data_IF_023765654123
#
_entry.id   IF_023765654123
#
_cell.length_a   1.000
_cell.length_b   1.000
_cell.length_c   1.000
_cell.angle_alpha   90.00
_cell.angle_beta   90.00
_cell.angle_gamma   90.00
#
_symmetry.space_group_name_H-M   'P 1'
#
loop_
_entity.id
_entity.type
_entity.pdbx_description
1 polymer ?
#
# COMPACT_ATOMS: atom_id res chain seq x y z
N UNK A 1 8.72 6.94 -24.71
CA UNK A 1 8.17 7.71 -25.02
C UNK A 1 8.53 9.11 -23.70
N UNK A 2 9.35 10.52 -24.52
CA UNK A 2 9.77 11.07 -23.13
C UNK A 2 8.39 11.83 -22.85
N UNK A 3 8.78 11.72 -21.38
CA UNK A 3 7.05 12.59 -20.34
C UNK A 3 7.35 14.28 -20.67
N UNK A 4 6.52 15.02 -21.52
CA UNK A 4 6.33 16.18 -21.79
C UNK A 4 6.29 16.85 -20.14
N UNK A 5 7.28 18.30 -20.39
CA UNK A 5 7.50 18.66 -19.48
C UNK A 5 5.40 19.43 -18.47
N UNK A 6 5.53 19.26 -17.26
CA UNK A 6 4.45 19.71 -16.83
C UNK A 6 3.94 21.12 -17.19
N UNK A 7 3.32 21.37 -18.56
CA UNK A 7 2.86 22.77 -18.47
C UNK A 7 1.21 22.84 -18.39
N UNK A 8 1.09 23.21 -17.38
CA UNK A 8 -0.11 24.08 -16.57
C UNK A 8 -0.62 23.61 -15.38
N UNK A 9 -0.02 24.67 -14.21
CA UNK A 9 -0.46 25.05 -13.05
C UNK A 9 -0.73 26.68 -12.94
N UNK A 10 -1.48 27.44 -12.77
CA UNK A 10 -1.86 28.80 -12.21
C UNK A 10 -0.23 29.25 -11.93
N UNK A 11 0.48 30.28 -11.62
CA UNK A 11 1.04 30.84 -10.74
C UNK A 11 0.36 30.70 -9.73
N UNK A 12 1.06 29.85 -8.62
CA UNK A 12 0.76 29.28 -7.48
C UNK A 12 2.14 30.42 -6.42
N UNK A 13 0.98 30.79 -5.36
CA UNK A 13 1.75 31.50 -4.35
C UNK A 13 2.94 30.26 -3.66
N UNK A 14 4.49 30.54 -3.51
CA UNK A 14 5.13 29.81 -2.35
C UNK A 14 5.02 29.10 -1.57
N UNK A 15 4.15 29.69 -0.85
CA UNK A 15 2.82 28.37 -0.26
C UNK A 15 2.10 27.45 -0.29
N UNK A 16 2.09 27.49 -1.50
CA UNK A 16 0.97 26.06 -1.61
C UNK A 16 1.61 24.98 -1.70
N UNK A 17 1.07 23.95 -1.25
CA UNK A 17 1.51 22.71 -1.45
C UNK A 17 1.23 21.61 -2.44
N UNK A 18 1.66 20.89 -3.20
CA UNK A 18 1.37 20.14 -4.63
C UNK A 18 0.42 19.42 -3.91
N UNK A 19 -0.89 19.22 -4.48
CA UNK A 19 -1.26 17.57 -4.44
C UNK A 19 -1.62 17.38 -6.29
N UNK A 20 -1.07 16.42 -6.17
CA UNK A 20 -1.03 15.74 -7.70
C UNK A 20 -1.96 14.81 -7.84
N UNK A 21 -2.79 14.35 -8.26
CA UNK A 21 -3.35 13.37 -8.98
C UNK A 21 -3.50 12.63 -10.26
N UNK A 22 -2.86 11.24 -10.19
CA UNK A 22 -1.90 10.77 -11.45
C UNK A 22 -3.27 9.42 -11.77
N UNK A 23 -3.66 9.16 -12.64
CA UNK A 23 -4.39 7.60 -13.48
C UNK A 23 -3.82 7.15 -14.49
N UNK A 24 -3.25 5.65 -13.77
CA UNK A 24 -2.25 4.78 -14.18
C UNK A 24 -3.38 4.24 -14.74
N UNK A 25 -4.46 3.94 -14.16
CA UNK A 25 -5.26 2.58 -14.79
C UNK A 25 -5.93 3.05 -16.43
N UNK A 26 -6.19 1.51 -16.97
CA UNK A 26 -6.51 2.02 -18.30
C UNK A 26 -8.08 2.18 -18.57
N UNK A 27 -9.07 2.67 -17.59
CA UNK A 27 -9.94 3.36 -17.70
C UNK A 27 -9.98 4.35 -17.06
N UNK A 28 -11.24 5.57 -17.33
CA UNK A 28 -11.47 6.71 -17.02
C UNK A 28 -11.53 6.74 -15.39
N UNK A 29 -11.47 7.25 -14.46
CA UNK A 29 -11.61 7.34 -12.87
C UNK A 29 -12.33 8.68 -12.78
N UNK A 30 -13.28 9.00 -11.99
CA UNK A 30 -13.26 9.90 -10.89
C UNK A 30 -12.97 10.59 -9.57
N UNK A 31 -11.73 10.59 -9.17
CA UNK A 31 -10.99 10.83 -8.08
C UNK A 31 -12.45 11.61 -7.10
N UNK A 32 -12.85 11.61 -5.93
CA UNK A 32 -12.88 12.51 -5.51
C UNK A 32 -12.49 12.83 -4.10
N UNK A 33 -12.73 14.37 -3.99
CA UNK A 33 -11.93 14.93 -2.84
C UNK A 33 -12.72 15.75 -1.59
N UNK A 34 -12.21 15.29 -0.23
CA UNK A 34 -13.00 15.79 0.48
C UNK A 34 -12.45 16.45 1.26
N UNK A 35 -12.50 17.61 2.14
CA UNK A 35 -11.91 18.13 3.16
C UNK A 35 -12.78 18.37 4.81
N UNK A 36 -12.50 17.11 5.41
CA UNK A 36 -13.30 17.50 6.98
C UNK A 36 -12.97 18.63 7.56
N UNK A 37 -11.30 19.09 7.97
CA UNK A 37 -11.13 20.60 8.41
C UNK A 37 -10.05 21.42 7.73
N UNK A 38 -10.30 22.43 7.49
CA UNK A 38 -9.44 23.61 7.19
C UNK A 38 -9.46 24.15 6.05
N UNK A 39 -8.59 24.61 4.82
CA UNK A 39 -9.19 24.81 3.53
C UNK A 39 -8.29 23.95 2.61
N UNK A 40 -9.31 23.25 1.89
CA UNK A 40 -9.25 22.00 1.21
C UNK A 40 -8.05 22.98 -0.26
N UNK A 41 -7.71 21.40 -1.07
CA UNK A 41 -8.06 21.41 -2.72
C UNK A 41 -8.48 22.36 -3.20
N UNK A 42 -8.47 23.54 -3.92
CA UNK A 42 -9.33 24.75 -4.61
C UNK A 42 -10.29 24.31 -5.65
N UNK A 43 -10.23 23.13 -5.83
CA UNK A 43 -11.58 22.34 -6.59
C UNK A 43 -11.81 21.02 -6.13
N UNK A 44 -12.98 21.36 -5.20
CA UNK A 44 -13.68 20.36 -4.31
C UNK A 44 -14.01 20.77 -3.06
N UNK A 45 -13.71 21.98 -2.27
CA UNK A 45 -14.44 22.51 -1.10
C UNK A 45 -15.53 22.85 -1.32
N UNK A 46 -15.87 22.99 -0.41
CA UNK A 46 -17.61 23.59 0.20
C UNK A 46 -16.97 24.67 1.25
N UNK A 47 -17.96 25.87 1.25
CA UNK A 47 -17.96 26.96 2.28
C UNK A 47 -19.13 26.54 3.42
N UNK A 48 -17.87 25.55 4.55
CA UNK A 48 -18.45 25.53 5.79
C UNK A 48 -18.57 26.52 6.79
N UNK A 49 -19.84 26.97 7.44
CA UNK A 49 -19.64 28.02 8.43
C UNK A 49 -19.04 27.56 9.53
N UNK A 50 -18.82 28.15 11.05
CA UNK A 50 -18.67 27.94 12.12
C UNK A 50 -19.25 26.70 13.35
N UNK A 51 -19.16 25.71 13.12
CA UNK A 51 -20.66 25.28 14.07
C UNK A 51 -21.40 23.97 13.21
N UNK A 52 -20.94 24.05 11.92
CA UNK A 52 -21.94 23.45 10.55
C UNK A 52 -21.37 22.36 10.38
N UNK A 53 -21.76 20.78 10.10
CA UNK A 53 -20.50 20.18 9.89
C UNK A 53 -21.61 19.54 7.99
N UNK A 54 -20.84 19.05 7.60
CA UNK A 54 -20.98 18.16 6.42
C UNK A 54 -20.09 16.81 5.71
N UNK A 55 -20.66 16.05 5.75
CA UNK A 55 -20.36 14.82 5.77
C UNK A 55 -19.89 14.59 4.48
N UNK A 56 -19.45 14.28 3.50
CA UNK A 56 -19.12 13.43 2.37
C UNK A 56 -17.93 12.09 2.61
N UNK A 57 -18.60 10.82 1.90
CA UNK A 57 -17.88 9.69 1.87
C UNK A 57 -18.50 9.43 0.38
N UNK A 58 -16.84 8.86 -0.30
CA UNK A 58 -16.98 7.94 -1.30
C UNK A 58 -17.93 7.18 -1.07
N UNK A 59 -19.26 6.56 -1.69
CA UNK A 59 -20.08 4.99 -1.53
C UNK A 59 -19.27 3.68 -1.50
N UNK A 60 -19.05 3.22 -0.03
CA UNK A 60 -17.94 1.91 -0.12
C UNK A 60 -18.56 1.19 -1.07
N UNK A 61 -17.54 0.17 -1.55
CA UNK A 61 -16.20 0.14 -1.17
C UNK A 61 -15.35 1.53 -1.75
N UNK A 62 -14.61 1.21 -1.03
CA UNK A 62 -13.54 2.97 -1.45
C UNK A 62 -11.95 2.78 -1.17
N UNK A 63 -11.05 2.62 -1.60
CA UNK A 63 -9.76 2.86 -1.33
C UNK A 63 -9.52 4.28 -1.03
N UNK A 64 -8.81 4.49 -0.14
CA UNK A 64 -8.80 6.28 0.47
C UNK A 64 -7.09 6.34 0.93
N UNK A 65 -6.53 7.29 0.19
CA UNK A 65 -5.65 8.05 0.55
C UNK A 65 -6.16 9.42 1.73
N UNK A 66 -5.48 9.17 3.14
CA UNK A 66 -5.91 10.30 3.86
C UNK A 66 -4.72 11.25 4.28
N UNK A 67 -4.93 12.22 4.31
CA UNK A 67 -3.91 13.19 5.03
C UNK A 67 -4.38 14.36 5.53
N UNK A 68 -3.67 14.64 6.93
CA UNK A 68 -3.49 15.55 7.98
C UNK A 68 -2.29 16.41 7.72
N UNK A 69 -2.25 17.53 7.29
CA UNK A 69 -1.41 18.46 6.65
C UNK A 69 -1.29 19.41 7.72
N UNK A 70 0.34 19.75 8.15
CA UNK A 70 0.36 21.37 8.60
C UNK A 70 -0.32 21.37 10.25
N UNK A 71 0.22 20.35 10.83
CA UNK A 71 -0.48 20.50 11.89
C UNK A 71 0.54 20.85 13.34
N UNK A 72 0.20 21.85 14.48
CA UNK A 72 0.69 22.36 14.91
C UNK A 72 2.36 21.54 15.52
N UNK A 73 2.57 21.04 15.39
CA UNK A 73 3.72 19.76 15.65
C UNK A 73 4.44 19.75 14.15
N UNK A 74 4.50 20.74 13.21
CA UNK A 74 4.89 20.40 12.16
C UNK A 74 5.24 19.33 11.06
N UNK A 75 4.10 18.31 11.51
CA UNK A 75 4.25 17.38 11.10
C UNK A 75 3.09 16.55 10.09
N UNK A 76 3.59 15.72 9.26
CA UNK A 76 2.13 15.71 8.17
C UNK A 76 2.13 13.60 8.68
N UNK A 77 0.51 13.84 8.74
CA UNK A 77 -0.03 12.22 8.99
C UNK A 77 -0.49 11.75 7.54
N UNK A 78 -0.01 10.56 6.90
CA UNK A 78 -1.11 10.38 5.80
C UNK A 78 -1.21 8.67 6.11
N UNK A 79 -1.86 8.01 5.36
CA UNK A 79 -2.13 6.71 5.08
C UNK A 79 -2.72 6.44 3.71
N UNK A 80 -3.43 4.98 3.55
CA UNK A 80 -3.55 4.66 2.48
C UNK A 80 -4.13 3.70 3.66
N UNK A 81 -5.99 3.53 3.02
CA UNK A 81 -7.09 3.53 4.42
C UNK A 81 -7.89 2.52 3.58
N UNK A 82 -8.07 1.18 3.83
CA UNK A 82 -9.29 0.43 3.30
C UNK A 82 -10.30 -0.10 4.72
N UNK A 83 -10.37 0.90 5.52
CA UNK A 83 -11.89 0.97 6.33
C UNK A 83 -12.51 1.04 5.76
N UNK A 84 -12.81 1.73 4.57
CA UNK A 84 -13.93 1.87 3.80
C UNK A 84 -14.24 0.48 2.97
N UNK A 85 -13.59 -0.27 2.87
CA UNK A 85 -13.15 -1.04 1.69
C UNK A 85 -11.85 -0.82 0.47
N UNK A 86 -12.18 -1.73 -0.77
CA UNK A 86 -11.15 -1.71 -1.55
C UNK A 86 -11.40 -1.73 -2.97
N UNK A 87 -11.12 -0.52 -3.45
CA UNK A 87 -11.97 -0.87 -5.04
C UNK A 87 -10.56 -0.14 -5.86
N UNK A 88 -9.47 0.27 -5.69
CA UNK A 88 -8.67 0.55 -6.91
C UNK A 88 -6.78 0.27 -6.27
N UNK A 89 -6.37 -0.33 -6.77
CA UNK A 89 -5.02 -0.28 -6.55
C UNK A 89 -4.40 1.48 -6.42
N UNK A 90 -3.77 1.73 -5.34
CA UNK A 90 -3.60 3.16 -4.76
C UNK A 90 -1.58 3.13 -4.48
N UNK A 91 -1.43 4.31 -4.62
CA UNK A 91 0.03 4.77 -4.24
C UNK A 91 -0.11 6.01 -3.34
N UNK A 92 0.45 6.84 -2.89
CA UNK A 92 1.12 7.61 -1.77
C UNK A 92 2.37 8.20 -2.50
N UNK A 93 3.32 9.39 -3.00
CA UNK A 93 4.20 9.83 -3.32
C UNK A 93 4.10 10.65 -3.00
N UNK A 94 5.35 10.86 -2.09
CA UNK A 94 5.86 12.79 -1.59
C UNK A 94 6.43 13.26 -2.68
N UNK A 95 6.32 14.31 -2.61
CA UNK A 95 7.07 15.13 -3.31
C UNK A 95 8.03 15.83 -2.84
N UNK A 96 8.57 15.45 -1.55
CA UNK A 96 10.31 15.98 -0.99
C UNK A 96 11.06 16.24 -2.33
N UNK A 97 11.28 15.49 -3.36
CA UNK A 97 12.09 15.70 -3.93
C UNK A 97 12.39 16.96 -5.22
N UNK A 98 10.91 17.38 -5.64
CA UNK A 98 10.60 18.87 -5.97
C UNK A 98 10.10 20.07 -5.07
N UNK A 99 10.04 19.79 -3.60
CA UNK A 99 9.96 20.81 -2.69
C UNK A 99 10.83 21.77 -2.64
N UNK A 100 12.54 21.86 -3.60
CA UNK A 100 13.29 22.88 -3.14
C UNK A 100 13.88 23.27 -1.79
N UNK A 101 13.14 22.72 -0.51
CA UNK A 101 13.73 22.44 0.41
C UNK A 101 14.60 21.32 0.49
N UNK A 102 16.11 21.77 0.81
CA UNK A 102 17.43 20.43 1.52
C UNK A 102 16.89 19.21 2.16
N UNK A 103 16.63 19.85 2.73
CA UNK A 103 16.35 19.14 4.42
C UNK A 103 15.45 18.40 3.93
N UNK A 104 13.92 18.49 2.99
CA UNK A 104 13.28 17.35 2.61
C UNK A 104 13.22 16.48 1.77
N UNK A 105 14.31 16.59 0.98
CA UNK A 105 15.17 16.11 -0.14
C UNK A 105 16.02 15.18 0.12
N UNK A 106 16.81 15.59 1.66
CA UNK A 106 17.51 14.12 1.93
C UNK A 106 16.58 13.34 2.41
N UNK A 107 15.45 13.51 2.89
CA UNK A 107 14.67 12.06 3.34
C UNK A 107 14.05 11.48 1.98
N UNK A 108 14.26 9.84 1.83
CA UNK A 108 14.34 9.29 0.43
C UNK A 108 12.76 8.86 0.19
N UNK A 109 12.77 8.59 -0.57
CA UNK A 109 11.36 8.43 -1.04
C UNK A 109 11.20 7.04 -0.40
N UNK A 110 11.79 5.75 -0.15
CA UNK A 110 11.32 4.34 0.33
C UNK A 110 11.05 4.59 1.52
N UNK A 111 10.83 5.40 2.55
CA UNK A 111 10.43 5.33 3.76
C UNK A 111 9.10 6.11 3.62
N UNK A 112 8.40 6.86 2.45
CA UNK A 112 7.54 7.73 2.40
C UNK A 112 6.31 7.38 1.43
N UNK A 113 6.76 6.40 0.72
CA UNK A 113 5.74 6.17 -0.64
C UNK A 113 5.02 4.99 -0.83
N UNK A 114 3.92 4.75 0.65
CA UNK A 114 3.40 3.21 0.25
C UNK A 114 2.74 2.85 -0.46
N UNK A 115 2.08 1.83 -1.07
CA UNK A 115 2.15 0.95 -2.18
C UNK A 115 0.80 0.37 -1.88
N UNK A 116 -0.20 0.17 -1.97
CA UNK A 116 -1.07 -0.88 -2.09
C UNK A 116 -1.96 -1.68 -3.09
N UNK A 117 -1.30 -3.23 -3.66
CA UNK A 117 -2.05 -3.31 -5.01
C UNK A 117 -2.78 -4.50 -4.41
N UNK A 118 -3.84 -4.67 -4.02
CA UNK A 118 -4.72 -5.59 -3.45
C UNK A 118 -5.43 -6.63 -5.10
N UNK A 119 -4.97 -6.11 -6.30
CA UNK A 119 -5.83 -7.00 -7.15
C UNK A 119 -4.76 -7.51 -7.96
N UNK A 120 -5.37 -8.59 -8.38
CA UNK A 120 -4.72 -9.69 -9.19
C UNK A 120 -3.87 -9.70 -10.28
N UNK A 121 -4.60 -8.82 -11.26
CA UNK A 121 -4.25 -8.47 -12.55
C UNK A 121 -3.14 -7.07 -12.64
N UNK A 122 -2.71 -6.36 -11.74
CA UNK A 122 -1.99 -5.26 -11.67
C UNK A 122 -0.53 -5.78 -10.48
N UNK A 123 -0.64 -7.06 -9.76
CA UNK A 123 0.46 -7.82 -9.35
C UNK A 123 1.93 -8.01 -9.97
N UNK A 124 2.58 -7.69 -9.73
CA UNK A 124 4.27 -8.36 -10.53
C UNK A 124 4.12 -9.14 -9.10
N UNK A 125 5.24 -10.73 -10.32
CA UNK A 125 5.45 -11.48 -9.89
C UNK A 125 6.27 -11.34 -8.70
N UNK A 126 6.45 -12.39 -7.76
CA UNK A 126 7.42 -12.83 -6.87
C UNK A 126 8.53 -12.45 -6.93
N UNK A 127 9.26 -12.20 -6.38
CA UNK A 127 11.13 -11.51 -6.75
C UNK A 127 10.98 -10.04 -7.54
N UNK A 128 9.74 -9.59 -7.96
CA UNK A 128 9.62 -8.51 -8.63
C UNK A 128 10.23 -7.19 -7.25
N UNK A 129 11.02 -6.48 -7.60
CA UNK A 129 11.71 -5.16 -7.40
C UNK A 129 11.82 -3.64 -8.07
N UNK A 130 10.68 -3.38 -9.07
CA UNK A 130 10.28 -3.07 -9.81
C UNK A 130 9.10 -2.02 -9.00
N UNK A 131 10.05 -0.81 -9.05
CA UNK A 131 8.84 0.41 -8.04
C UNK A 131 9.22 1.79 -8.29
N UNK A 132 9.12 1.65 -10.06
CA UNK A 132 9.62 2.59 -10.72
C UNK A 132 8.05 3.73 -11.09
N UNK A 133 6.83 3.21 -10.70
CA UNK A 133 5.75 3.98 -10.23
C UNK A 133 5.26 4.48 -9.38
N UNK A 134 6.17 4.62 -8.36
CA UNK A 134 5.92 4.40 -7.10
C UNK A 134 7.38 5.91 -6.75
N UNK A 135 7.29 6.77 -7.54
CA UNK A 135 8.58 7.85 -7.42
C UNK A 135 9.46 7.67 -6.83
N UNK A 136 10.69 6.51 -6.59
CA UNK A 136 11.25 6.20 -6.34
C UNK A 136 12.79 5.38 -7.12
N UNK A 137 13.52 5.56 -7.04
CA UNK A 137 15.02 5.22 -7.81
C UNK A 137 15.77 4.34 -7.20
N UNK A 138 16.75 3.69 -8.06
CA UNK A 138 17.82 2.38 -7.56
C UNK A 138 18.62 2.58 -6.89
N UNK A 139 18.70 3.49 -6.16
CA UNK A 139 18.91 4.48 -4.82
C UNK A 139 18.81 3.80 -3.84
N UNK A 140 17.70 4.16 -3.51
CA UNK A 140 16.58 3.98 -2.55
C UNK A 140 15.34 3.09 -2.73
N UNK A 141 14.89 1.61 -2.93
CA UNK A 141 14.37 0.93 -3.46
C UNK A 141 12.92 0.66 -2.38
N UNK A 142 11.91 0.98 -2.68
CA UNK A 142 11.18 0.52 -1.43
C UNK A 142 10.99 -0.99 -1.40
N UNK A 143 11.11 -1.34 0.31
CA UNK A 143 10.71 -2.68 0.74
C UNK A 143 9.23 -2.69 0.28
N UNK A 144 9.23 -4.05 -0.91
CA UNK A 144 8.23 -4.84 -1.53
C UNK A 144 7.38 -5.77 -0.25
N UNK A 145 6.17 -5.91 0.00
CA UNK A 145 5.68 -7.30 0.05
C UNK A 145 5.96 -8.44 -0.90
N UNK A 146 6.42 -9.61 -0.90
CA UNK A 146 7.21 -10.70 -1.44
C UNK A 146 6.22 -11.92 -0.92
N UNK A 147 5.63 -11.76 -0.17
CA UNK A 147 5.02 -13.41 0.21
C UNK A 147 3.40 -14.05 -0.82
N UNK A 148 2.63 -12.46 -0.77
CA UNK A 148 1.11 -12.77 -1.64
C UNK A 148 1.51 -13.02 -2.68
N UNK A 149 0.99 -14.42 -3.06
CA UNK A 149 1.14 -15.17 -4.74
C UNK A 149 -0.05 -14.19 -5.33
N UNK A 150 0.37 -14.48 -6.42
CA UNK A 150 -1.69 -13.91 -7.41
C UNK A 150 -2.38 -14.49 -7.02
N UNK A 151 -2.83 -15.78 -6.51
CA UNK A 151 -4.02 -16.16 -6.41
C UNK A 151 -4.16 -15.79 -4.78
N UNK A 152 -3.31 -15.74 -3.63
CA UNK A 152 -3.62 -15.09 -2.26
C UNK A 152 -4.46 -13.65 -2.59
N UNK A 153 -3.79 -12.79 -3.45
CA UNK A 153 -4.21 -11.33 -4.35
C UNK A 153 -5.98 -11.56 -4.90
N UNK A 154 -5.78 -12.36 -5.42
CA UNK A 154 -7.02 -13.09 -6.25
C UNK A 154 -8.32 -13.14 -5.46
N UNK A 155 -7.62 -14.04 -3.94
CA UNK A 155 -8.83 -14.65 -3.11
C UNK A 155 -8.77 -13.99 -1.73
N UNK A 156 -8.30 -12.89 -1.73
CA UNK A 156 -7.72 -12.24 -0.32
C UNK A 156 -9.04 -11.41 0.30
N UNK A 157 -10.24 -10.95 -0.48
CA UNK A 157 -11.66 -10.61 -0.13
C UNK A 157 -12.51 -11.62 0.22
N UNK A 158 -13.22 -12.22 1.24
CA UNK A 158 -14.11 -12.80 1.27
C UNK A 158 -15.44 -12.44 0.67
N UNK A 159 -15.84 -14.06 0.20
CA UNK A 159 -16.78 -13.59 -0.92
C UNK A 159 -18.15 -12.87 -0.75
N UNK A 160 -18.54 -12.79 0.27
CA UNK A 160 -19.90 -12.21 1.12
C UNK A 160 -19.27 -10.90 0.78
N UNK A 161 -18.17 -10.36 0.83
CA UNK A 161 -17.87 -8.97 0.97
C UNK A 161 -17.62 -8.15 -0.37
N UNK A 162 -17.41 -9.33 -1.33
CA UNK A 162 -17.50 -8.74 -3.03
C UNK A 162 -18.47 -7.90 -3.39
N UNK A 163 -18.16 -6.73 -4.04
CA UNK A 163 -19.19 -5.83 -4.63
C UNK A 163 -19.83 -7.22 -5.84
N UNK A 164 -19.30 -7.97 -6.29
CA UNK A 164 -20.27 -8.51 -7.49
C UNK A 164 -20.13 -10.06 -6.74
N UNK A 165 -21.25 -10.56 -6.10
CA UNK A 165 -21.10 -12.00 -5.78
C UNK A 165 -20.94 -13.21 -7.06
N UNK A 166 -20.01 -14.13 -6.78
CA UNK A 166 -19.89 -15.05 -7.55
C UNK A 166 -21.90 -15.65 -8.04
N UNK A 167 -22.10 -16.36 -9.24
CA UNK A 167 -22.90 -17.05 -9.68
C UNK A 167 -22.90 -18.19 -8.27
N UNK A 168 -23.25 -18.48 -7.11
CA UNK A 168 -22.98 -19.65 -5.88
C UNK A 168 -24.00 -20.59 -6.78
N UNK A 169 -23.60 -21.72 -5.46
CA UNK A 169 -24.66 -22.95 -6.12
C UNK A 169 -25.56 -22.73 -5.24
N UNK A 170 -26.75 -23.69 -5.81
CA UNK A 170 -28.59 -23.07 -6.26
C UNK A 170 -28.90 -23.04 -4.44
N UNK A 171 -28.05 -23.02 -3.61
CA UNK A 171 -28.77 -23.05 -2.33
C UNK A 171 -28.25 -21.94 -1.13
N UNK A 172 -27.78 -20.62 -1.76
CA UNK A 172 -27.02 -19.34 -1.31
C UNK A 172 -26.45 -19.40 0.06
N UNK A 173 -25.42 -20.42 -0.14
CA UNK A 173 -24.18 -20.34 1.45
C UNK A 173 -22.94 -20.65 0.59
N UNK A 174 -22.20 -19.97 0.09
CA UNK A 174 -20.88 -20.07 0.06
C UNK A 174 -19.80 -20.48 1.30
N UNK A 175 -19.64 -22.01 0.26
CA UNK A 175 -19.05 -22.73 1.90
C UNK A 175 -17.51 -22.30 1.56
N UNK A 176 -16.38 -21.78 2.50
CA UNK A 176 -15.38 -21.74 2.25
C UNK A 176 -14.46 -22.88 3.03
N UNK A 177 -13.08 -23.55 2.06
CA UNK A 177 -12.62 -23.03 0.72
C UNK A 177 -13.40 -23.57 -0.37
N UNK A 178 -14.12 -22.88 -1.45
CA UNK A 178 -14.40 -23.45 -2.66
C UNK A 178 -13.27 -23.63 -3.63
N UNK A 179 -12.68 -24.43 -3.92
CA UNK A 179 -11.78 -24.63 -4.67
C UNK A 179 -11.98 -24.71 -6.79
N UNK A 180 -13.34 -24.30 -6.62
CA UNK A 180 -13.89 -24.98 -7.64
C UNK A 180 -14.20 -23.81 -8.37
N UNK A 181 -14.90 -22.54 -7.98
CA UNK A 181 -15.72 -21.26 -8.53
C UNK A 181 -14.47 -20.19 -8.76
N UNK A 182 -14.60 -20.03 -9.70
CA UNK A 182 -13.41 -19.03 -10.15
C UNK A 182 -13.46 -17.75 -10.16
N UNK A 183 -12.64 -16.41 -8.96
CA UNK A 183 -13.10 -15.47 -8.52
C UNK A 183 -12.63 -14.62 -9.99
N UNK A 184 -13.17 -13.31 -9.82
CA UNK A 184 -13.01 -12.56 -10.93
C UNK A 184 -11.91 -12.01 -11.26
N UNK A 185 -11.20 -11.83 -11.90
CA UNK A 185 -9.45 -11.21 -12.04
C UNK A 185 -9.69 -9.98 -11.03
N UNK A 186 -10.84 -8.95 -11.03
CA UNK A 186 -10.89 -7.82 -10.11
C UNK A 186 -12.40 -7.63 -9.61
N UNK A 187 -12.93 -7.96 -8.46
CA UNK A 187 -13.92 -7.66 -7.62
C UNK A 187 -13.61 -6.65 -6.24
N UNK A 188 -14.43 -5.63 -6.74
CA UNK A 188 -14.18 -4.37 -5.33
C UNK A 188 -14.47 -4.88 -4.20
N UNK A 189 -14.24 -5.11 -3.04
CA UNK A 189 -14.25 -5.60 -1.41
C UNK A 189 -14.83 -4.80 -0.42
N UNK A 190 -16.08 -4.56 -0.01
CA UNK A 190 -16.28 -4.31 0.92
C UNK A 190 -15.37 -4.49 2.28
N UNK A 191 -15.55 -3.74 3.40
CA UNK A 191 -15.04 -4.21 4.72
C UNK A 191 -15.75 -4.98 5.11
N UNK A 192 -15.67 -5.17 6.42
CA UNK A 192 -16.59 -6.12 7.36
C UNK A 192 -17.98 -4.31 8.00
N UNK A 193 -17.10 -3.19 7.82
CA UNK A 193 -18.06 -2.19 8.72
C UNK A 193 -18.59 -2.24 7.63
N UNK A 194 -18.54 -1.45 6.06
CA UNK A 194 -18.84 -1.06 5.12
C UNK A 194 -20.21 -1.99 4.96
N UNK A 195 -20.14 -3.17 4.87
CA UNK A 195 -21.33 -4.48 4.86
C UNK A 195 -22.37 -4.49 5.48
N UNK A 196 -21.69 -4.45 6.85
CA UNK A 196 -22.69 -5.17 7.62
C UNK A 196 -22.95 -3.86 8.48
N UNK A 197 -22.50 -2.92 9.07
CA UNK A 197 -22.27 -1.73 9.58
C UNK A 197 -22.94 -2.09 11.25
N UNK A 198 -22.05 -3.15 11.93
CA UNK A 198 -22.11 -3.45 13.16
C UNK A 198 -21.12 -2.84 13.93
N UNK A 199 -21.30 -2.25 15.37
CA UNK A 199 -21.02 -1.90 15.88
C UNK A 199 -18.93 -2.41 16.49
N UNK A 200 -19.20 -3.53 16.25
CA UNK A 200 -17.95 -4.76 16.19
C UNK A 200 -16.85 -4.21 15.08
N UNK A 201 -17.61 -4.31 14.08
CA UNK A 201 -16.96 -4.35 12.95
C UNK A 201 -16.57 -2.76 12.42
N UNK A 202 -17.34 -2.10 13.25
CA UNK A 202 -17.14 -0.37 12.75
C UNK A 202 -16.23 0.31 14.11
N UNK A 203 -16.42 -0.44 15.28
CA UNK A 203 -15.14 0.26 16.41
C UNK A 203 -15.81 1.05 17.22
N UNK A 204 -17.34 0.85 17.25
CA UNK A 204 -18.46 2.14 17.66
C UNK A 204 -19.09 1.51 18.95
N UNK A 205 -19.37 2.62 19.57
CA UNK A 205 -20.27 1.98 20.62
C UNK A 205 -19.40 1.77 22.22
N UNK A 206 -20.01 0.55 22.61
CA UNK A 206 -18.76 -0.69 23.00
C UNK A 206 -17.90 -0.80 22.98
N UNK A 207 -17.30 -1.24 21.31
CA UNK A 207 -15.88 -1.45 20.84
C UNK A 207 -15.49 -0.28 20.29
N UNK A 208 -15.47 0.74 20.69
CA UNK A 208 -14.62 2.35 20.59
C UNK A 208 -13.30 1.92 21.28
N UNK A 209 -12.69 1.08 21.28
CA UNK A 209 -10.91 0.79 22.21
C UNK A 209 -10.35 0.26 21.22
N UNK A 210 -9.32 0.19 21.26
CA UNK A 210 -8.30 -0.91 21.06
C UNK A 210 -8.20 -2.06 21.31
N UNK A 211 -8.40 -1.89 22.66
CA UNK A 211 -8.80 -3.01 23.55
C UNK A 211 -9.73 -3.93 23.26
N UNK A 212 -10.79 -3.55 22.77
CA UNK A 212 -11.98 -4.41 22.65
C UNK A 212 -12.33 -4.83 20.85
N UNK A 213 -12.17 -3.70 20.17
CA UNK A 213 -12.57 -4.06 18.57
C UNK A 213 -11.28 -4.98 18.42
N UNK A 214 -11.37 -6.11 17.54
CA UNK A 214 -10.54 -6.54 16.79
C UNK A 214 -10.86 -6.76 15.22
N UNK A 215 -9.40 -7.08 14.86
CA UNK A 215 -9.39 -7.19 13.56
C UNK A 215 -10.35 -8.33 13.15
N UNK A 216 -11.14 -7.92 11.92
CA UNK A 216 -12.22 -9.04 11.10
C UNK A 216 -11.32 -9.84 10.14
N UNK A 217 -11.91 -10.96 9.74
CA UNK A 217 -11.17 -11.52 8.96
C UNK A 217 -11.03 -10.90 7.37
N UNK A 218 -11.46 -9.90 7.19
CA UNK A 218 -11.49 -8.67 5.99
C UNK A 218 -10.64 -7.96 6.47
N UNK A 219 -10.01 -7.79 7.84
CA UNK A 219 -8.67 -7.07 8.32
C UNK A 219 -7.87 -7.61 8.07
N UNK A 220 -7.49 -8.71 8.25
CA UNK A 220 -6.56 -9.48 8.91
C UNK A 220 -5.82 -10.05 7.04
N UNK A 221 -7.03 -10.28 6.45
CA UNK A 221 -6.20 -10.76 4.69
C UNK A 221 -6.30 -9.03 4.23
N UNK A 222 -6.81 -8.31 4.44
CA UNK A 222 -6.04 -7.09 3.44
C UNK A 222 -4.61 -6.53 3.90
N UNK A 223 -4.72 -6.78 5.25
CA UNK A 223 -3.20 -6.51 5.80
C UNK A 223 -2.25 -7.99 5.78
N UNK A 224 -2.59 -8.73 4.83
CA UNK A 224 -2.10 -9.87 4.04
C UNK A 224 -1.24 -9.41 2.93
N UNK A 225 -2.48 -8.48 2.15
CA UNK A 225 -1.97 -8.04 0.64
C UNK A 225 -1.57 -6.78 0.59
N UNK A 226 -1.74 -5.80 1.80
CA UNK A 226 -1.83 -4.20 2.02
C UNK A 226 -0.89 -3.94 2.92
N UNK A 227 0.46 -4.44 3.73
CA UNK A 227 0.77 -4.26 4.90
C UNK A 227 0.74 -2.82 5.51
N UNK A 228 1.26 -1.87 4.30
CA UNK A 228 1.23 -0.35 4.65
C UNK A 228 -0.21 0.40 5.30
N UNK A 229 -1.43 -0.53 4.58
CA UNK A 229 -2.32 -0.01 4.33
C UNK A 229 -3.15 -0.19 5.86
N UNK A 230 -4.27 1.03 5.63
CA UNK A 230 -4.99 0.57 7.41
C UNK A 230 -6.43 -0.44 7.14
N UNK A 231 -6.70 -1.39 7.75
CA UNK A 231 -7.34 -2.59 7.49
C UNK A 231 -8.45 -2.01 8.37
N UNK A 232 -8.61 -1.67 9.53
CA UNK A 232 -9.65 -1.53 10.58
C UNK A 232 -9.27 -0.20 10.99
N UNK A 233 -10.67 0.20 11.94
CA UNK A 233 -10.22 1.53 12.98
C UNK A 233 -8.96 1.56 13.79
N UNK A 234 -8.56 0.45 14.38
CA UNK A 234 -7.64 0.95 15.49
C UNK A 234 -6.33 -0.01 14.90
N UNK A 235 -6.08 0.26 13.23
CA UNK A 235 -4.42 -0.54 12.93
C UNK A 235 -3.73 1.02 12.56
N UNK A 236 -3.61 1.43 13.73
CA UNK A 236 -2.64 2.85 14.16
C UNK A 236 -1.59 2.51 14.07
N UNK A 237 -0.80 1.29 14.39
CA UNK A 237 0.59 1.31 14.96
C UNK A 237 1.30 0.78 13.75
N UNK A 238 0.77 0.14 12.47
CA UNK A 238 1.43 -0.70 11.53
C UNK A 238 0.52 -0.12 9.98
N UNK A 239 0.23 1.32 9.98
CA UNK A 239 -0.44 1.87 8.99
C UNK A 239 -0.26 2.99 8.78
N UNK A 240 0.08 4.17 10.07
CA UNK A 240 0.33 5.38 9.57
C UNK A 240 1.83 5.68 9.20
N UNK A 241 1.61 7.04 8.23
CA UNK A 241 3.02 7.47 8.23
C UNK A 241 2.78 8.61 9.24
N UNK A 242 4.08 9.31 9.50
CA UNK A 242 4.30 10.66 10.34
C UNK A 242 5.95 10.92 9.66
N UNK A 243 5.61 11.93 8.97
CA UNK A 243 6.35 13.11 8.24
C UNK A 243 7.01 14.17 8.33
N UNK A 244 8.00 15.25 8.09
CA UNK A 244 7.92 16.40 8.13
C UNK A 244 6.69 16.93 7.11
N UNK A 245 6.03 17.96 7.43
CA UNK A 245 5.75 19.24 6.90
C UNK A 245 6.07 19.57 5.72
N UNK A 246 5.82 19.22 4.36
CA UNK A 246 6.27 19.94 3.30
C UNK A 246 6.31 18.91 1.96
N UNK A 247 6.80 19.75 0.72
CA UNK A 247 6.90 18.93 -0.44
C UNK A 247 5.74 18.74 -1.12
N UNK A 248 4.48 18.97 -0.49
CA UNK A 248 3.15 18.46 -1.52
C UNK A 248 3.19 16.19 -1.41
N UNK A 249 2.55 16.50 -2.50
CA UNK A 249 2.17 14.55 -2.22
C UNK A 249 1.68 14.64 -4.13
N UNK A 250 1.95 13.15 -4.30
CA UNK A 250 0.85 12.48 -5.50
C UNK A 250 0.23 11.41 -5.43
N UNK A 251 -0.97 11.17 -5.08
CA UNK A 251 -2.06 10.43 -5.53
C UNK A 251 -1.92 9.33 -6.84
N UNK A 252 -1.35 8.50 -6.96
CA UNK A 252 -1.19 7.21 -8.02
C UNK A 252 -2.31 6.17 -7.92
N UNK A 253 -3.52 6.30 -9.12
CA UNK A 253 -4.57 5.31 -9.15
C UNK A 253 -3.48 4.32 -10.12
N UNK A 254 -3.88 2.83 -9.61
CA UNK A 254 -3.34 1.69 -10.26
C UNK A 254 -1.70 1.46 -10.40
N UNK A 255 -0.74 1.67 -9.63
CA UNK A 255 -0.11 1.59 -9.61
C UNK A 255 0.19 0.05 -9.80
N UNK A 256 1.30 -0.56 -10.88
CA UNK A 256 1.76 -1.66 -11.13
C UNK A 256 2.58 -1.77 -10.20
N UNK A 257 2.53 -3.15 -9.86
CA UNK A 257 4.14 -4.42 -8.82
C UNK A 257 3.60 -4.90 -7.58
N UNK A 258 3.98 -4.53 -6.12
CA UNK A 258 3.71 -5.15 -5.66
C UNK A 258 3.33 -3.75 -4.18
N UNK A 259 2.61 -4.09 -3.07
CA UNK A 259 2.39 -3.38 -2.05
C UNK A 259 3.60 -3.38 -1.23
N UNK A 260 3.74 -2.49 -0.58
CA UNK A 260 4.96 -1.39 0.16
C UNK A 260 4.75 -2.72 1.52
N UNK A 261 5.94 -2.99 2.21
CA UNK A 261 5.97 -3.23 3.50
C UNK A 261 7.25 -2.42 4.05
N UNK A 262 7.04 -0.53 4.40
CA UNK A 262 7.88 -0.08 4.77
C UNK A 262 7.79 0.01 6.40
N UNK A 263 6.66 0.39 6.63
CA UNK A 263 6.49 0.13 8.38
C UNK A 263 7.25 -0.79 8.98
N UNK A 264 7.04 -2.17 9.15
CA UNK A 264 7.49 -2.85 9.18
C UNK A 264 9.21 -3.04 9.48
N UNK A 265 9.73 -2.48 7.91
CA UNK A 265 11.21 -2.68 7.90
C UNK A 265 11.76 -1.67 8.26
N UNK A 266 11.12 -0.21 8.11
CA UNK A 266 11.91 0.55 9.01
C UNK A 266 11.16 1.23 9.77
N UNK A 267 10.45 0.37 10.96
CA UNK A 267 10.00 1.68 11.99
C UNK A 267 10.82 1.87 12.79
N UNK A 268 12.17 2.10 12.91
CA UNK A 268 13.21 3.01 13.58
C UNK A 268 13.15 3.84 13.28
N UNK A 269 13.84 4.00 11.82
CA UNK A 269 13.47 5.06 10.87
C UNK A 269 12.87 6.26 11.16
N UNK A 270 10.96 5.29 10.32
CA UNK A 270 9.73 6.02 10.87
C UNK A 270 9.69 6.43 12.13
N UNK A 271 10.16 6.13 13.06
CA UNK A 271 10.15 6.88 14.64
C UNK A 271 11.38 8.13 14.64
N UNK A 272 12.44 7.60 14.27
CA UNK A 272 13.68 8.67 14.30
C UNK A 272 12.79 9.74 13.56
N UNK A 273 12.54 9.97 11.91
CA UNK A 273 11.96 10.97 11.10
C UNK A 273 10.85 11.70 11.98
N UNK A 274 10.43 10.74 12.38
CA UNK A 274 9.01 11.63 12.95
C UNK A 274 9.18 12.55 14.60
N UNK A 275 10.41 11.99 15.15
CA UNK A 275 10.69 12.96 16.37
C UNK A 275 11.34 14.10 15.66
N UNK A 276 12.51 13.72 14.88
CA UNK A 276 13.75 14.60 14.67
C UNK A 276 13.16 15.64 13.37
N UNK A 277 12.79 14.80 12.21
CA UNK A 277 12.14 15.72 11.35
C UNK A 277 13.36 15.22 9.69
N UNK A 278 14.32 14.71 10.50
CA UNK A 278 15.73 14.87 9.91
C UNK A 278 15.84 12.96 9.17
N UNK A 279 16.41 12.22 8.53
CA UNK A 279 16.68 11.08 8.68
C UNK A 279 19.08 11.29 8.63
N UNK A 280 19.76 11.13 9.54
CA UNK A 280 20.57 11.25 10.24
C UNK A 280 21.32 9.91 9.37
N UNK A 281 22.93 9.96 9.12
CA UNK A 281 23.78 9.41 8.65
C UNK A 281 23.86 8.21 8.76
N UNK A 282 23.69 7.95 10.41
CA UNK A 282 23.71 6.21 10.69
C UNK A 282 22.72 5.88 10.22
N UNK A 283 21.18 6.24 10.34
CA UNK A 283 20.27 6.05 9.77
C UNK A 283 19.80 5.20 8.38
N UNK A 284 20.65 6.56 7.48
CA UNK A 284 20.83 5.88 6.09
C UNK A 284 21.53 4.79 5.71
N UNK A 285 22.68 4.94 6.69
CA UNK A 285 23.50 3.26 6.55
C UNK A 285 22.64 2.13 6.87
N UNK A 286 22.05 2.20 8.04
CA UNK A 286 20.86 1.08 8.57
C UNK A 286 20.34 0.37 7.40
N UNK A 287 19.67 1.58 6.70
CA UNK A 287 18.77 1.32 5.45
C UNK A 287 19.74 0.44 4.40
N UNK A 288 20.72 0.78 4.01
CA UNK A 288 21.30 0.30 2.99
C UNK A 288 21.93 -1.24 3.80
N UNK A 289 21.99 -1.33 4.88
CA UNK A 289 22.49 -2.85 5.19
C UNK A 289 21.23 -3.41 4.73
N UNK A 290 20.06 -3.21 5.49
CA UNK A 290 18.62 -3.37 5.14
C UNK A 290 18.64 -4.27 3.91
N UNK A 291 18.91 -3.29 2.69
CA UNK A 291 18.30 -3.51 1.82
C UNK A 291 19.16 -4.31 0.83
N UNK A 292 20.94 -4.58 1.21
CA UNK A 292 21.72 -5.58 0.85
C UNK A 292 21.22 -6.58 1.67
N UNK A 293 21.11 -6.81 2.43
CA UNK A 293 20.24 -7.89 3.42
C UNK A 293 19.71 -8.50 2.32
N UNK A 294 18.84 -7.92 2.30
CA UNK A 294 17.26 -8.55 1.28
C UNK A 294 17.47 -9.23 0.08
N UNK A 295 17.92 -8.34 -0.20
CA UNK A 295 18.26 -8.55 -2.39
C UNK A 295 19.44 -9.90 -2.21
N UNK A 296 20.23 -9.58 -0.89
CA UNK A 296 21.33 -11.31 -0.85
C UNK A 296 20.12 -12.49 -0.67
N UNK A 297 19.51 -12.31 0.39
CA UNK A 297 18.29 -13.22 0.80
C UNK A 297 17.53 -13.36 -0.78
N UNK A 298 16.62 -12.67 -1.00
CA UNK A 298 15.90 -13.05 -2.43
C UNK A 298 16.99 -13.76 -3.22
N UNK A 299 18.02 -13.32 -3.49
CA UNK A 299 18.66 -14.04 -4.60
C UNK A 299 19.18 -15.46 -4.44
N UNK A 300 19.49 -15.89 -2.55
CA UNK A 300 19.70 -17.59 -2.72
C UNK A 300 18.33 -18.14 -2.55
N UNK A 301 17.12 -17.69 -2.45
CA UNK A 301 15.51 -17.91 -2.29
C UNK A 301 15.55 -18.62 -3.61
N UNK A 302 15.65 -17.53 -4.52
CA UNK A 302 15.79 -18.38 -6.41
C UNK A 302 17.16 -19.44 -6.53
N UNK A 303 18.26 -19.23 -6.03
CA UNK A 303 19.28 -20.16 -6.54
C UNK A 303 18.89 -21.60 -5.88
N UNK A 304 18.16 -21.52 -5.18
CA UNK A 304 18.00 -23.17 -4.30
C UNK A 304 16.67 -23.57 -5.27
N UNK A 305 16.41 -23.91 -6.49
CA UNK A 305 15.12 -24.19 -7.29
C UNK A 305 16.42 -25.11 -8.68
N UNK A 306 17.26 -24.09 -8.72
CA UNK A 306 17.85 -25.45 -10.08
C UNK A 306 19.25 -25.80 -9.44
N UNK A 307 18.26 -27.49 -9.81
CA UNK A 307 19.69 -28.37 -9.97
C UNK A 307 19.87 -29.45 -8.93
N UNK A 308 18.88 -30.35 -8.80
CA UNK A 308 18.98 -31.94 -8.07
C UNK A 308 19.05 -32.48 -9.84
N UNK A 309 20.12 -32.61 -10.78
CA UNK A 309 20.26 -33.26 -11.78
C UNK A 309 21.16 -34.20 -11.28
N UNK A 310 20.41 -35.61 -10.98
CA UNK A 310 21.24 -36.95 -10.13
C UNK A 310 22.13 -37.43 -11.69
N UNK A 311 23.42 -36.92 -11.16
CA UNK A 311 24.46 -37.37 -12.18
C UNK A 311 24.22 -38.95 -11.75
N UNK A 312 24.21 -40.17 -11.92
CA UNK A 312 24.16 -41.55 -11.79
C UNK A 312 25.50 -41.90 -12.49
N UNK A 313 26.79 -42.14 -12.37
CA UNK A 313 27.74 -42.09 -12.50
C UNK A 313 27.85 -44.08 -12.66
N UNK A 314 27.69 -44.63 -13.68
CA UNK A 314 27.52 -46.06 -14.05
C UNK A 314 28.93 -46.19 -14.20
N UNK A 315 29.29 -47.13 -12.88
CA UNK A 315 30.86 -47.80 -13.15
C UNK A 315 30.95 -48.88 -13.77
N UNK A 316 31.65 -49.10 -15.16
CA UNK A 316 32.06 -50.91 -15.34
C UNK A 316 32.89 -51.39 -14.93
N UNK A 317 32.68 -51.74 -14.36
CA UNK A 317 34.11 -53.02 -13.90
C UNK A 317 34.36 -53.67 -15.35
N UNK A 318 35.39 -53.36 -15.28
CA UNK A 318 36.09 -54.61 -16.11
C UNK A 318 36.41 -56.01 -15.14
N UNK A 319 36.27 -57.04 -15.39
CA UNK A 319 36.79 -57.98 -15.01
C UNK A 319 37.70 -58.89 -15.54
N UNK A 320 39.03 -58.58 -15.23
CA UNK A 320 40.62 -59.29 -14.34
C UNK A 320 40.83 -60.55 -13.92
N UNK A 321 40.00 -62.10 -14.51
CA UNK A 321 40.25 -62.85 -13.86
C UNK A 321 41.35 -63.52 -13.59
N UNK A 322 41.92 -64.15 -12.66
CA UNK A 322 42.74 -64.45 -11.87
C UNK A 322 43.19 -65.55 -12.50
N UNK A 323 45.01 -65.77 -12.21
CA UNK A 323 45.30 -67.03 -12.61
C UNK A 323 44.49 -68.50 -11.89
#
# INVERSE_FOLDING_TARGET
MKRAPIAYVAQRSESSKPLVVENLCQETIYPGMATQAGDGPGTGGFRLSSGAQQKFSGKPPTSLAEFTLATSSGQTFYDISLVDGYNIPIAIVSLYPQSGNSSLQEIPPNLTNPICVGTASLLADEGATDDSTSGTNSSYPIPLEQKASKNDVQTWCPWDLQLTLPSGPRNGVYSYPDGSIQRAIFNPCYSACAKYSKPSDCCTGGYDSPNVCKPSSYSMDAKKVCPDAYSFAFDDQTSTFIIPSGGGFQVTFCPEGRSSNIIAVYKKQLTQLSQTGHVNEDLMADMQEIMVTRTSVAARSVGLVKSVIGIVILFWLWTALWA
#
